data_IF_652381398402
#
_entry.id   IF_652381398402
#
_cell.length_a   1.000
_cell.length_b   1.000
_cell.length_c   1.000
_cell.angle_alpha   90.00
_cell.angle_beta   90.00
_cell.angle_gamma   90.00
#
_symmetry.space_group_name_H-M   'P 1'
#
loop_
_entity.id
_entity.type
_entity.pdbx_description
1 polymer ?
#
# COMPACT_ATOMS: atom_id res chain seq x y z
N UNK A 1 73.50 -49.72 -8.15
CA UNK A 1 72.87 -49.89 -8.37
C UNK A 1 71.33 -49.71 -7.50
N UNK A 2 70.30 -49.16 -7.34
CA UNK A 2 69.29 -48.80 -6.84
C UNK A 2 69.23 -47.98 -5.69
N UNK A 3 68.91 -46.73 -5.81
CA UNK A 3 67.71 -46.29 -5.16
C UNK A 3 67.39 -46.49 -3.53
N UNK A 4 66.98 -45.27 -3.13
CA UNK A 4 66.10 -43.83 -3.26
C UNK A 4 65.67 -43.19 -1.49
N UNK A 5 66.17 -42.07 -1.62
CA UNK A 5 65.62 -41.80 0.00
C UNK A 5 64.20 -41.05 -0.32
N UNK A 6 63.79 -41.24 1.72
CA UNK A 6 62.76 -40.25 2.16
C UNK A 6 62.59 -39.72 3.05
N UNK A 7 62.89 -38.07 2.83
CA UNK A 7 62.22 -37.47 3.79
C UNK A 7 60.80 -37.08 3.84
N UNK A 8 60.00 -36.82 4.75
CA UNK A 8 59.02 -36.83 4.45
C UNK A 8 58.36 -36.26 5.90
N UNK A 9 58.75 -34.52 5.85
CA UNK A 9 57.62 -33.61 6.60
C UNK A 9 56.78 -33.42 7.07
N UNK A 10 56.09 -32.90 8.28
CA UNK A 10 54.85 -32.75 8.44
C UNK A 10 54.32 -31.32 7.58
N UNK A 11 52.81 -31.90 6.82
CA UNK A 11 52.31 -30.33 6.34
C UNK A 11 50.73 -31.04 7.01
N UNK A 12 50.29 -30.41 8.24
CA UNK A 12 48.64 -30.32 8.32
C UNK A 12 48.16 -29.56 7.79
N UNK A 13 47.03 -30.37 6.55
CA UNK A 13 45.60 -29.49 6.34
C UNK A 13 44.76 -29.04 6.70
N UNK A 14 44.94 -27.78 6.93
CA UNK A 14 43.78 -26.88 7.35
C UNK A 14 43.27 -26.60 6.12
N UNK A 15 41.55 -27.29 5.81
CA UNK A 15 40.59 -27.19 5.24
C UNK A 15 39.99 -26.06 5.29
N UNK A 16 40.25 -25.16 4.50
CA UNK A 16 39.23 -23.73 4.30
C UNK A 16 37.90 -24.25 3.78
N UNK A 17 37.03 -24.72 4.65
CA UNK A 17 35.36 -24.66 3.87
C UNK A 17 35.41 -22.88 3.23
N UNK A 18 35.64 -22.78 1.97
CA UNK A 18 35.27 -21.65 1.68
C UNK A 18 33.69 -21.84 1.05
N UNK A 19 32.49 -21.40 2.13
CA UNK A 19 31.37 -21.27 2.06
C UNK A 19 31.28 -20.33 0.89
N UNK A 20 30.93 -20.63 0.13
CA UNK A 20 30.33 -19.72 -1.31
C UNK A 20 28.79 -19.98 -0.90
N UNK A 21 28.08 -19.03 0.04
CA UNK A 21 27.33 -18.18 -0.01
C UNK A 21 26.15 -17.93 -1.45
N UNK A 22 25.60 -18.49 -2.27
CA UNK A 22 25.24 -17.95 -2.81
C UNK A 22 24.75 -16.66 -3.03
N UNK A 23 25.01 -15.19 -4.07
CA UNK A 23 24.47 -14.60 -4.19
C UNK A 23 23.21 -13.75 -3.74
N UNK A 24 21.96 -15.20 -4.27
CA UNK A 24 20.55 -15.30 -4.32
C UNK A 24 20.35 -15.04 -2.89
N UNK A 25 21.38 -15.77 -2.29
CA UNK A 25 20.57 -15.84 -0.74
C UNK A 25 20.61 -14.15 0.51
N UNK A 26 21.50 -13.85 -0.30
CA UNK A 26 21.92 -12.12 -0.13
C UNK A 26 20.79 -11.00 -0.65
N UNK A 27 20.30 -11.52 -1.89
CA UNK A 27 18.96 -10.87 -2.09
C UNK A 27 17.91 -11.14 -1.57
N UNK A 28 17.47 -12.34 -1.90
CA UNK A 28 16.43 -12.28 -1.30
C UNK A 28 16.26 -11.72 0.49
N UNK A 29 17.45 -11.81 1.26
CA UNK A 29 17.17 -11.01 2.58
C UNK A 29 17.41 -9.81 2.15
N UNK A 30 17.59 -9.02 1.63
CA UNK A 30 17.46 -7.30 0.85
C UNK A 30 16.00 -7.09 1.05
N UNK A 31 15.13 -8.14 0.12
CA UNK A 31 13.51 -7.80 -0.19
C UNK A 31 12.63 -7.99 0.59
N UNK A 32 13.27 -8.94 2.24
CA UNK A 32 12.43 -9.41 2.76
C UNK A 32 12.23 -8.08 3.85
N UNK A 33 13.84 -7.69 3.96
CA UNK A 33 13.54 -6.58 5.00
C UNK A 33 13.09 -5.11 4.58
N UNK A 34 12.97 -4.92 3.21
CA UNK A 34 12.32 -3.66 2.57
C UNK A 34 11.00 -4.07 2.98
N UNK A 35 10.72 -4.78 2.83
CA UNK A 35 8.80 -5.50 1.99
C UNK A 35 8.43 -5.38 3.62
N UNK A 36 8.98 -5.86 4.55
CA UNK A 36 8.40 -5.70 5.99
C UNK A 36 8.54 -4.77 6.66
N UNK A 37 9.87 -3.46 6.57
CA UNK A 37 9.59 -2.37 6.85
C UNK A 37 8.42 -1.76 6.37
N UNK A 38 8.05 -2.12 5.26
CA UNK A 38 6.92 -1.38 4.34
C UNK A 38 5.63 -1.40 4.64
N UNK A 39 5.64 -3.16 5.37
CA UNK A 39 4.29 -3.74 5.70
C UNK A 39 3.93 -2.54 7.41
N UNK A 40 4.89 -2.69 7.69
CA UNK A 40 5.11 -1.91 8.99
C UNK A 40 4.72 -0.76 9.35
N UNK A 41 5.57 0.09 8.18
CA UNK A 41 5.03 1.35 8.18
C UNK A 41 3.25 2.02 7.63
N UNK A 42 3.34 1.23 6.42
CA UNK A 42 1.76 1.01 6.39
C UNK A 42 0.96 0.93 7.28
N UNK A 43 1.03 -0.23 8.01
CA UNK A 43 0.30 -0.62 8.94
C UNK A 43 0.09 0.45 10.15
N UNK A 44 1.40 0.75 10.46
CA UNK A 44 0.93 1.71 11.02
C UNK A 44 0.59 3.23 10.96
N UNK A 45 0.41 3.46 10.00
CA UNK A 45 -0.47 4.47 9.20
C UNK A 45 -1.27 4.39 9.21
N UNK A 46 -1.69 3.17 8.55
CA UNK A 46 -3.47 3.39 8.72
C UNK A 46 -4.00 3.03 10.08
N UNK A 47 -3.14 2.42 11.09
CA UNK A 47 -3.80 2.39 12.45
C UNK A 47 -3.91 3.60 12.79
N UNK A 48 -2.34 4.99 12.69
CA UNK A 48 -2.53 6.06 12.73
C UNK A 48 -3.99 6.93 11.87
N UNK A 49 -4.28 6.52 11.23
CA UNK A 49 -5.62 6.75 10.62
C UNK A 49 -6.82 6.66 11.03
N UNK A 50 -7.57 5.39 11.34
CA UNK A 50 -8.15 4.78 12.44
C UNK A 50 -8.30 5.40 13.93
N UNK A 51 -7.04 6.06 14.17
CA UNK A 51 -7.65 6.59 15.92
C UNK A 51 -7.53 8.33 15.10
N UNK A 52 -6.80 8.65 14.22
CA UNK A 52 -7.05 9.81 13.81
C UNK A 52 -8.51 9.96 13.51
N UNK A 53 -9.31 8.86 12.26
CA UNK A 53 -11.01 8.91 12.44
C UNK A 53 -11.54 8.78 13.87
N UNK A 54 -11.23 7.75 14.80
CA UNK A 54 -11.96 7.72 15.77
C UNK A 54 -12.06 8.72 16.79
N UNK A 55 -11.01 9.52 17.18
CA UNK A 55 -10.99 10.70 17.78
C UNK A 55 -11.61 11.99 17.58
N UNK A 56 -11.66 11.92 15.77
CA UNK A 56 -12.45 13.32 15.23
C UNK A 56 -13.86 12.51 15.03
N UNK A 57 -14.66 11.40 15.25
CA UNK A 57 -15.64 10.86 15.55
C UNK A 57 -16.22 11.10 16.84
N UNK A 58 -15.36 10.87 18.00
CA UNK A 58 -15.88 11.15 19.01
C UNK A 58 -15.91 12.71 19.69
N UNK A 59 -15.42 13.94 18.32
CA UNK A 59 -15.63 15.33 19.20
C UNK A 59 -16.56 15.34 18.19
N UNK A 60 -16.33 14.94 17.05
CA UNK A 60 -18.14 15.40 16.08
C UNK A 60 -19.14 14.63 16.97
N UNK A 61 -19.70 13.64 18.05
CA UNK A 61 -20.45 13.11 18.53
C UNK A 61 -20.74 14.17 19.39
N UNK A 62 -20.13 14.93 19.84
CA UNK A 62 -20.21 15.99 20.93
C UNK A 62 -20.51 17.28 20.40
N UNK A 63 -19.88 17.61 19.68
CA UNK A 63 -20.02 18.95 19.00
C UNK A 63 -21.34 19.02 17.58
N UNK A 64 -21.58 17.67 17.21
CA UNK A 64 -22.85 17.87 16.14
C UNK A 64 -21.79 17.69 14.87
N UNK A 65 -22.65 17.23 13.39
CA UNK A 65 -21.98 17.26 12.34
C UNK A 65 -22.04 18.52 11.24
N UNK A 66 -22.04 19.78 12.29
CA UNK A 66 -22.82 20.76 10.95
C UNK A 66 -22.22 22.07 11.40
N UNK A 67 -21.78 22.94 10.72
CA UNK A 67 -21.60 24.94 11.54
C UNK A 67 -20.00 24.47 12.18
N UNK A 68 -19.79 25.80 12.18
CA UNK A 68 -18.47 26.21 13.13
C UNK A 68 -17.90 25.39 14.42
N UNK A 69 -19.04 24.70 14.57
CA UNK A 69 -18.40 23.26 15.66
C UNK A 69 -17.58 22.09 15.04
N UNK A 70 -18.14 21.47 13.92
CA UNK A 70 -17.70 20.52 13.90
C UNK A 70 -15.88 20.98 12.70
N UNK A 71 -16.26 22.14 11.87
CA UNK A 71 -15.16 22.82 11.17
C UNK A 71 -13.58 22.50 11.77
N UNK A 72 -13.15 23.16 12.78
CA UNK A 72 -12.11 22.84 13.83
C UNK A 72 -11.41 21.51 13.83
N UNK A 73 -12.80 20.33 14.37
CA UNK A 73 -12.55 18.71 13.94
C UNK A 73 -11.67 18.01 12.88
N UNK A 74 -12.72 18.63 11.40
CA UNK A 74 -12.45 18.43 10.40
C UNK A 74 -11.03 18.60 9.96
N UNK A 75 -10.65 20.26 9.86
CA UNK A 75 -9.97 20.71 9.60
C UNK A 75 -8.61 20.12 10.51
N UNK A 76 -8.07 19.95 12.05
CA UNK A 76 -7.75 19.03 12.30
C UNK A 76 -7.11 18.08 12.22
N UNK A 77 -8.15 16.76 11.86
CA UNK A 77 -8.21 15.78 11.27
C UNK A 77 -7.44 15.49 9.76
N UNK A 78 -8.05 16.74 8.95
CA UNK A 78 -7.06 16.48 7.39
C UNK A 78 -5.78 17.02 8.11
N UNK A 79 -4.91 18.07 8.58
CA UNK A 79 -3.80 18.65 8.95
C UNK A 79 -2.95 17.56 9.52
N UNK A 80 -3.26 16.44 10.12
CA UNK A 80 -2.76 15.16 10.72
C UNK A 80 -2.18 14.52 9.48
N UNK A 81 -2.73 14.17 8.35
CA UNK A 81 -2.28 13.23 6.77
C UNK A 81 -2.04 14.17 5.86
N UNK A 82 -0.68 14.01 5.71
CA UNK A 82 -0.26 14.76 4.37
C UNK A 82 -0.56 14.33 3.22
N UNK A 83 -1.15 13.07 3.15
CA UNK A 83 -2.19 13.03 2.16
C UNK A 83 -3.30 12.92 1.98
N UNK A 84 -4.14 13.57 3.00
CA UNK A 84 -5.67 13.61 2.96
C UNK A 84 -5.55 14.79 2.04
N UNK A 85 -6.46 14.75 1.25
CA UNK A 85 -7.13 15.38 -0.02
C UNK A 85 -8.35 16.53 0.67
N UNK A 86 -9.21 15.88 1.25
CA UNK A 86 -10.22 16.33 2.24
C UNK A 86 -10.42 15.50 3.31
N UNK A 87 -11.37 15.66 4.36
CA UNK A 87 -11.93 15.71 5.43
C UNK A 87 -13.61 16.26 5.66
N UNK A 88 -14.52 15.07 5.24
CA UNK A 88 -15.90 15.21 5.62
C UNK A 88 -16.72 15.09 6.90
N UNK A 89 -17.24 15.67 7.25
CA UNK A 89 -18.48 15.14 7.91
C UNK A 89 -19.88 14.78 7.58
N UNK A 90 -20.68 13.87 7.30
CA UNK A 90 -21.34 13.67 6.25
C UNK A 90 -22.54 12.52 7.54
N UNK A 91 -24.05 13.14 6.86
CA UNK A 91 -25.03 12.69 7.67
C UNK A 91 -25.76 11.80 7.20
N UNK A 92 -26.64 11.95 8.14
CA UNK A 92 -27.69 10.11 7.85
C UNK A 92 -28.19 10.17 6.44
N UNK A 93 -27.83 11.03 5.41
CA UNK A 93 -28.67 10.78 4.43
C UNK A 93 -27.36 11.09 3.17
N UNK A 94 -26.62 10.55 3.63
CA UNK A 94 -25.25 10.46 2.80
C UNK A 94 -24.55 11.51 2.82
N UNK A 95 -25.40 12.77 3.13
CA UNK A 95 -24.52 14.36 2.26
C UNK A 95 -23.31 14.72 3.17
N UNK A 96 -22.79 15.57 2.23
CA UNK A 96 -21.69 16.24 3.05
C UNK A 96 -21.83 17.30 3.79
N UNK A 97 -22.00 17.04 5.19
CA UNK A 97 -22.52 18.37 5.83
C UNK A 97 -21.36 19.06 5.98
N UNK A 98 -19.97 19.18 6.34
CA UNK A 98 -19.18 20.03 6.54
C UNK A 98 -17.68 19.19 5.47
N UNK A 99 -17.09 20.06 5.28
CA UNK A 99 -16.21 19.64 4.54
C UNK A 99 -15.03 20.88 4.45
N UNK A 100 -13.50 20.12 4.98
CA UNK A 100 -12.31 20.96 5.11
C UNK A 100 -11.20 19.96 4.20
N UNK A 101 -10.04 20.93 3.58
CA UNK A 101 -9.61 22.07 3.43
C UNK A 101 -10.98 22.83 3.07
N UNK A 102 -10.67 24.51 3.62
CA UNK A 102 -11.79 25.55 2.76
C UNK A 102 -12.08 25.13 0.86
N UNK A 103 -10.82 25.01 0.18
CA UNK A 103 -10.61 24.99 -1.28
C UNK A 103 -11.99 23.83 -1.79
N UNK A 104 -12.03 22.90 -1.02
CA UNK A 104 -13.32 21.80 -0.71
C UNK A 104 -14.80 22.13 -0.26
N UNK A 105 -15.04 23.42 0.25
CA UNK A 105 -16.47 23.21 0.87
C UNK A 105 -17.17 23.36 -0.56
N UNK A 106 -16.98 24.05 -1.86
CA UNK A 106 -17.81 23.49 -2.42
C UNK A 106 -18.37 22.51 -2.82
N UNK A 107 -18.23 21.21 -2.19
CA UNK A 107 -18.85 19.84 -2.10
C UNK A 107 -19.51 20.09 -0.72
N UNK A 108 -19.68 20.70 0.09
CA UNK A 108 -20.95 20.94 0.94
C UNK A 108 -22.15 20.57 0.58
N UNK A 109 -23.05 19.89 0.93
CA UNK A 109 -24.29 19.42 0.25
C UNK A 109 -24.51 19.01 -0.30
N UNK A 110 -23.24 18.28 -1.23
CA UNK A 110 -23.28 17.02 -2.22
C UNK A 110 -23.73 15.67 -1.56
N UNK A 111 -24.64 14.77 -2.96
CA UNK A 111 -25.03 13.82 -2.02
C UNK A 111 -24.12 12.87 -2.52
N UNK A 112 -23.78 12.12 -1.87
CA UNK A 112 -22.38 10.53 -2.08
C UNK A 112 -23.18 9.17 -1.43
N UNK A 113 -24.61 9.33 -1.03
CA UNK A 113 -25.31 8.36 -0.60
C UNK A 113 -25.28 7.13 -1.55
N UNK A 114 -25.02 7.43 -2.66
CA UNK A 114 -24.89 6.09 -3.70
C UNK A 114 -23.32 5.22 -3.30
N UNK A 115 -21.80 6.66 -2.86
CA UNK A 115 -20.83 5.62 -2.72
C UNK A 115 -21.11 4.50 -1.76
N UNK A 116 -20.09 3.35 -2.36
CA UNK A 116 -20.52 2.36 -1.66
C UNK A 116 -19.71 2.14 -0.07
N UNK A 117 -18.68 2.53 0.33
CA UNK A 117 -18.35 2.89 1.64
C UNK A 117 -19.24 3.95 2.30
N UNK A 118 -19.80 5.02 1.82
CA UNK A 118 -20.84 6.12 2.30
C UNK A 118 -22.15 5.43 2.89
N UNK A 119 -22.54 4.31 2.15
CA UNK A 119 -24.22 3.36 2.31
C UNK A 119 -23.38 2.23 3.08
N UNK A 120 -21.87 1.74 2.85
CA UNK A 120 -21.79 0.53 4.46
C UNK A 120 -21.45 1.22 5.45
N UNK A 121 -21.21 2.31 5.83
CA UNK A 121 -20.87 2.91 7.34
C UNK A 121 -22.04 2.68 7.58
N UNK A 122 -23.02 4.04 6.47
CA UNK A 122 -24.24 4.44 7.41
C UNK A 122 -25.58 2.58 7.84
N UNK A 123 -25.34 1.60 6.95
CA UNK A 123 -25.70 0.95 7.56
C UNK A 123 -25.26 -0.13 8.32
N UNK A 124 -24.17 -0.01 8.12
CA UNK A 124 -23.21 -1.44 9.19
C UNK A 124 -22.78 -0.44 10.52
N UNK A 125 -23.24 0.94 10.76
CA UNK A 125 -22.76 1.70 12.01
C UNK A 125 -21.19 1.28 12.27
N UNK A 126 -20.46 0.59 11.49
CA UNK A 126 -18.70 0.08 11.35
C UNK A 126 -17.73 0.93 11.19
N UNK A 127 -16.69 1.15 10.84
CA UNK A 127 -15.53 1.89 10.19
C UNK A 127 -15.39 0.85 8.73
N UNK A 128 -14.83 1.75 7.86
CA UNK A 128 -15.00 1.06 6.13
C UNK A 128 -13.71 1.83 5.74
N UNK A 129 -12.62 1.08 5.13
CA UNK A 129 -12.15 1.95 3.90
C UNK A 129 -12.73 1.60 2.61
N UNK A 130 -12.91 2.20 1.29
CA UNK A 130 -13.34 2.10 0.25
C UNK A 130 -12.08 1.03 -1.03
N UNK A 131 -12.78 0.39 -1.45
CA UNK A 131 -11.73 0.60 -2.66
C UNK A 131 -11.28 1.71 -3.65
N UNK A 132 -10.62 2.03 -4.52
CA UNK A 132 -10.60 3.21 -5.52
C UNK A 132 -11.82 2.93 -6.12
N UNK A 133 -12.77 4.76 -5.94
CA UNK A 133 -13.28 5.14 -6.67
C UNK A 133 -13.02 6.35 -7.74
N UNK A 134 -14.48 6.67 -8.34
CA UNK A 134 -13.90 8.37 -8.93
C UNK A 134 -14.74 9.12 -7.88
N UNK A 135 -14.40 9.79 -7.44
CA UNK A 135 -14.62 10.66 -6.19
C UNK A 135 -15.32 12.60 -6.57
N UNK A 136 -15.91 12.85 -5.76
CA UNK A 136 -17.02 13.72 -6.21
C UNK A 136 -16.56 15.37 -6.79
N UNK A 137 -15.23 14.82 -6.25
CA UNK A 137 -13.59 16.08 -6.60
C UNK A 137 -12.83 15.84 -7.53
N UNK A 138 -13.42 14.87 -8.12
CA UNK A 138 -13.02 14.77 -9.88
C UNK A 138 -11.98 13.89 -9.66
N UNK A 139 -11.44 12.72 -8.99
CA UNK A 139 -10.55 12.00 -9.06
C UNK A 139 -10.77 10.39 -8.33
N UNK A 140 -9.71 9.39 -8.89
CA UNK A 140 -9.80 8.26 -8.39
C UNK A 140 -9.04 8.38 -6.50
N UNK A 141 -9.80 7.84 -5.90
CA UNK A 141 -9.40 8.03 -4.40
C UNK A 141 -9.99 6.88 -4.03
N UNK A 142 -9.43 6.77 -2.49
CA UNK A 142 -9.67 5.69 -1.06
C UNK A 142 -10.09 6.98 -0.43
N UNK A 143 -11.51 6.39 0.34
CA UNK A 143 -11.80 7.16 1.18
C UNK A 143 -12.00 6.31 2.91
N UNK A 144 -11.76 6.42 3.89
CA UNK A 144 -11.61 5.91 5.08
C UNK A 144 -12.79 6.51 5.83
N UNK A 145 -14.03 6.02 5.96
CA UNK A 145 -14.87 6.50 6.85
C UNK A 145 -15.09 6.06 8.46
N UNK A 146 -15.62 6.40 9.62
CA UNK A 146 -15.40 6.04 10.72
C UNK A 146 -17.33 6.46 11.30
N UNK A 147 -18.26 5.76 11.49
CA UNK A 147 -19.59 5.92 11.95
C UNK A 147 -19.49 7.38 12.86
N UNK A 148 -20.30 8.03 13.44
CA UNK A 148 -20.50 9.27 14.16
C UNK A 148 -21.59 8.88 15.47
N UNK A 149 -21.46 8.45 16.86
CA UNK A 149 -22.06 8.09 17.65
C UNK A 149 -22.45 9.96 18.44
N UNK A 150 -23.61 10.39 18.73
CA UNK A 150 -24.00 11.02 20.07
C UNK A 150 -23.83 10.79 21.27
N UNK A 151 -23.32 11.61 22.52
CA UNK A 151 -23.38 11.27 23.85
C UNK A 151 -25.03 10.10 24.41
N UNK A 152 -25.39 9.88 23.40
CA UNK A 152 -26.78 9.27 24.26
C UNK A 152 -26.90 8.00 23.15
N UNK A 153 -26.14 7.80 22.22
CA UNK A 153 -25.81 6.76 22.18
C UNK A 153 -26.62 6.43 20.28
N UNK A 154 -26.87 7.67 19.80
CA UNK A 154 -27.87 7.64 18.61
C UNK A 154 -26.42 7.87 17.34
N UNK A 155 -26.91 6.91 16.29
CA UNK A 155 -25.58 7.52 15.29
C UNK A 155 -26.01 8.54 14.55
N UNK A 156 -25.44 9.38 14.54
CA UNK A 156 -25.96 10.79 13.62
C UNK A 156 -25.15 10.96 12.34
N UNK A 157 -24.11 10.13 11.68
CA UNK A 157 -23.70 10.42 10.39
C UNK A 157 -22.06 9.35 10.84
N UNK A 158 -20.97 9.86 9.74
CA UNK A 158 -19.79 9.04 9.35
C UNK A 158 -18.98 10.75 9.75
N UNK A 159 -17.90 10.29 9.84
CA UNK A 159 -16.68 11.51 9.42
C UNK A 159 -15.79 10.90 8.25
N UNK A 160 -15.50 11.43 7.63
CA UNK A 160 -14.07 10.45 6.47
C UNK A 160 -13.02 11.00 6.24
N UNK A 161 -11.95 10.63 5.80
CA UNK A 161 -10.64 11.03 4.92
C UNK A 161 -10.69 10.46 3.85
N UNK A 162 -10.75 11.34 2.85
CA UNK A 162 -10.61 11.06 1.26
C UNK A 162 -9.54 11.37 0.92
N UNK A 163 -8.40 10.39 0.48
CA UNK A 163 -7.06 10.22 -0.13
C UNK A 163 -6.86 9.54 -0.95
N UNK A 164 -5.45 10.33 -1.90
CA UNK A 164 -4.70 9.48 -3.10
C UNK A 164 -3.94 8.25 -2.47
N UNK A 165 -4.13 6.89 -2.80
CA UNK A 165 -3.78 5.76 -2.19
C UNK A 165 -2.20 6.22 -2.51
N UNK A 166 -1.76 6.29 -3.62
CA UNK A 166 -0.64 6.48 -4.39
C UNK A 166 0.61 7.49 -3.38
N UNK A 167 -0.25 8.85 -3.22
CA UNK A 167 0.26 9.73 -2.13
C UNK A 167 0.95 9.18 -0.75
N UNK A 168 -0.10 8.32 -0.42
CA UNK A 168 -0.43 7.90 1.08
C UNK A 168 0.65 7.09 0.91
N UNK A 169 0.81 6.28 -0.15
CA UNK A 169 2.19 4.58 -0.48
C UNK A 169 3.22 5.38 -0.67
N UNK A 170 3.23 6.47 -1.83
CA UNK A 170 4.76 7.32 -1.89
C UNK A 170 5.76 7.53 -0.85
N UNK A 171 4.52 8.39 0.10
CA UNK A 171 5.10 8.53 0.88
C UNK A 171 6.23 7.82 2.31
N UNK A 172 5.83 6.46 2.06
CA UNK A 172 6.22 5.35 2.69
C UNK A 172 7.49 4.76 2.06
N UNK A 173 6.88 4.77 0.48
CA UNK A 173 8.31 3.52 -0.04
C UNK A 173 8.95 4.27 -0.81
N UNK A 174 9.27 5.44 -1.05
CA UNK A 174 9.93 6.46 -1.62
C UNK A 174 11.18 6.46 -0.98
N UNK A 175 11.29 6.82 0.44
CA UNK A 175 11.92 7.12 1.22
C UNK A 175 12.67 5.11 1.52
N UNK A 176 12.08 4.04 1.68
CA UNK A 176 12.45 2.95 1.99
C UNK A 176 13.43 2.40 0.56
N UNK A 177 13.22 2.42 -0.32
CA UNK A 177 14.15 2.16 -1.56
C UNK A 177 15.17 2.86 -2.08
N UNK A 178 14.90 4.04 -1.80
CA UNK A 178 15.75 5.18 -2.46
C UNK A 178 17.35 4.86 -2.35
N UNK A 179 17.61 4.16 -1.97
CA UNK A 179 19.08 3.39 -1.99
C UNK A 179 19.34 2.01 -1.67
N UNK A 180 18.40 1.27 -2.14
CA UNK A 180 18.00 -0.72 -2.82
C UNK A 180 18.04 -0.68 -3.94
N UNK A 181 18.27 -2.23 -4.17
CA UNK A 181 18.03 -2.36 -5.73
C UNK A 181 16.66 -2.81 -5.86
N UNK A 182 15.54 -2.74 -4.77
CA UNK A 182 14.29 -3.05 -4.45
C UNK A 182 13.64 -2.38 -5.09
N UNK A 183 12.73 -2.60 -5.74
CA UNK A 183 11.20 -2.04 -6.30
C UNK A 183 9.92 -2.50 -5.47
N UNK A 184 9.38 -1.48 -4.65
CA UNK A 184 7.98 -1.95 -4.35
C UNK A 184 6.92 -1.33 -5.66
N UNK A 185 5.93 -2.02 -5.41
CA UNK A 185 4.58 -1.68 -6.14
C UNK A 185 3.69 -2.07 -5.56
N UNK A 186 2.05 -1.65 -5.04
CA UNK A 186 0.86 -2.21 -4.61
C UNK A 186 -0.19 -2.72 -5.56
N UNK A 187 -1.14 -3.05 -4.74
CA UNK A 187 -2.23 -3.83 -5.63
C UNK A 187 -3.89 -3.85 -4.64
N UNK A 188 -4.81 -3.28 -5.14
CA UNK A 188 -5.58 -4.33 -4.46
C UNK A 188 -6.01 -5.11 -4.56
N UNK A 189 -6.69 -6.35 -4.32
CA UNK A 189 -7.36 -7.77 -4.11
C UNK A 189 -7.61 -8.01 -5.92
N UNK A 190 -8.52 -6.70 -6.28
CA UNK A 190 -9.09 -6.87 -7.85
C UNK A 190 -8.10 -6.75 -8.96
N UNK A 191 -7.32 -6.40 -8.68
CA UNK A 191 -5.70 -6.23 -9.30
C UNK A 191 -5.55 -5.04 -9.67
N UNK A 192 -6.43 -3.50 -9.30
CA UNK A 192 -5.87 -2.32 -9.28
C UNK A 192 -4.79 -1.85 -8.91
N UNK A 193 -3.69 -1.69 -9.47
CA UNK A 193 -1.99 -1.40 -9.03
C UNK A 193 -2.60 0.51 -8.32
N UNK A 194 -2.17 0.66 -6.98
CA UNK A 194 -2.12 1.68 -6.04
C UNK A 194 -0.97 2.50 -6.44
N UNK A 195 -0.24 1.84 -6.19
CA UNK A 195 1.25 2.70 -6.27
C UNK A 195 1.95 1.69 -7.41
N UNK A 196 3.03 2.40 -8.48
CA UNK A 196 4.12 1.92 -8.79
C UNK A 196 5.18 2.91 -8.62
N UNK A 197 6.25 2.82 -8.85
CA UNK A 197 7.39 4.21 -9.47
C UNK A 197 7.46 4.60 -10.63
N UNK A 198 7.12 3.61 -11.68
CA UNK A 198 6.61 4.10 -12.56
C UNK A 198 5.10 4.22 -12.29
N UNK A 199 4.88 6.07 -12.72
CA UNK A 199 3.94 6.55 -12.17
C UNK A 199 2.37 6.28 -13.70
N UNK A 200 2.71 6.03 -14.52
CA UNK A 200 1.69 4.64 -15.92
C UNK A 200 1.46 4.03 -15.74
N UNK A 201 1.55 3.11 -14.49
CA UNK A 201 0.92 2.14 -13.94
C UNK A 201 0.32 2.28 -13.15
N UNK A 202 0.19 3.61 -12.17
CA UNK A 202 -0.96 3.42 -11.12
C UNK A 202 -2.23 3.57 -11.94
N UNK A 203 -3.36 3.18 -11.49
CA UNK A 203 -4.60 2.96 -11.69
C UNK A 203 -4.81 2.03 -12.83
N UNK A 204 -3.70 1.48 -13.55
CA UNK A 204 -4.26 0.18 -14.56
C UNK A 204 -4.29 -1.07 -13.78
N UNK A 205 -5.39 -1.73 -14.15
CA UNK A 205 -5.70 -3.11 -13.89
C UNK A 205 -4.76 -4.05 -14.29
N UNK A 206 -4.46 -5.26 -13.12
CA UNK A 206 -3.11 -6.49 -13.61
C UNK A 206 -4.04 -7.14 -14.29
N UNK A 207 -5.25 -7.46 -14.08
CA UNK A 207 -5.87 -9.01 -15.00
C UNK A 207 -6.70 -8.01 -16.10
N UNK A 208 -7.15 -6.83 -16.42
CA UNK A 208 -7.82 -6.13 -17.55
C UNK A 208 -6.93 -5.41 -18.33
N UNK A 209 -5.74 -4.78 -18.11
CA UNK A 209 -5.18 -3.48 -19.27
C UNK A 209 -4.75 -4.41 -20.38
N UNK A 210 -4.45 -4.22 -21.11
CA UNK A 210 -3.77 -4.50 -22.58
C UNK A 210 -2.25 -4.33 -22.03
N UNK A 211 -1.77 -3.69 -21.61
CA UNK A 211 -0.24 -3.44 -21.63
C UNK A 211 0.02 -4.64 -20.74
N UNK A 212 -0.65 -5.41 -19.91
CA UNK A 212 -0.06 -6.74 -18.87
C UNK A 212 0.14 -8.12 -19.94
N UNK A 213 -0.75 -8.00 -21.14
CA UNK A 213 -1.32 -9.49 -22.30
C UNK A 213 -0.13 -9.70 -22.59
N UNK A 214 0.89 -9.26 -23.10
CA UNK A 214 2.05 -9.77 -23.45
C UNK A 214 3.27 -10.43 -22.40
N UNK A 215 2.92 -10.43 -21.16
CA UNK A 215 3.47 -10.72 -20.14
C UNK A 215 2.54 -11.93 -19.45
N UNK A 216 2.18 -13.01 -19.74
CA UNK A 216 1.45 -13.52 -19.10
C UNK A 216 1.56 -14.16 -18.09
N UNK A 217 2.97 -14.55 -17.51
CA UNK A 217 3.35 -14.87 -16.20
C UNK A 217 3.26 -13.77 -15.09
N UNK A 218 3.04 -12.46 -15.62
CA UNK A 218 2.65 -11.72 -14.54
C UNK A 218 1.49 -11.84 -14.18
N UNK A 219 0.16 -11.39 -15.25
CA UNK A 219 -1.03 -11.63 -14.59
C UNK A 219 -1.39 -12.91 -13.69
N UNK A 220 -0.74 -14.28 -14.09
CA UNK A 220 -0.71 -15.35 -13.31
C UNK A 220 -0.02 -15.02 -12.01
N UNK A 221 0.91 -14.36 -12.01
CA UNK A 221 1.33 -14.26 -10.34
C UNK A 221 0.77 -13.17 -9.81
N UNK A 222 -0.02 -12.34 -10.47
CA UNK A 222 -1.21 -11.38 -9.72
C UNK A 222 -2.44 -12.09 -9.49
N UNK A 223 -2.75 -13.48 -10.01
CA UNK A 223 -4.18 -13.83 -9.40
C UNK A 223 -3.27 -14.50 -7.89
N UNK A 224 -2.19 -14.88 -7.93
CA UNK A 224 -1.67 -15.64 -6.97
C UNK A 224 -1.32 -14.33 -5.14
N UNK A 225 -1.12 -13.19 -5.97
CA UNK A 225 -0.91 -12.24 -5.42
C UNK A 225 -2.07 -11.68 -4.10
N UNK A 226 -3.55 -11.58 -5.53
CA UNK A 226 -4.80 -11.21 -5.24
C UNK A 226 -5.28 -12.26 -3.74
N UNK A 227 -4.82 -13.50 -4.22
CA UNK A 227 -5.61 -14.74 -3.02
C UNK A 227 -4.68 -14.97 -2.09
N UNK A 228 -3.25 -14.38 -2.43
CA UNK A 228 -2.45 -15.35 -1.06
C UNK A 228 -2.25 -14.04 -0.07
N UNK A 229 -2.31 -14.08 0.98
CA UNK A 229 -1.68 -13.04 2.10
C UNK A 229 -0.35 -12.20 1.77
N UNK A 230 0.46 -13.12 1.78
CA UNK A 230 1.86 -13.36 1.85
C UNK A 230 2.19 -14.57 0.65
N UNK A 231 3.25 -13.95 0.17
CA UNK A 231 4.45 -15.14 -0.58
C UNK A 231 5.16 -14.63 -1.86
N UNK A 232 5.76 -15.86 -2.50
CA UNK A 232 7.09 -15.29 -3.30
C UNK A 232 6.55 -16.41 -4.75
N UNK A 233 7.12 -15.54 -5.74
CA UNK A 233 7.09 -15.74 -6.94
C UNK A 233 8.44 -14.86 -8.25
N UNK A 234 7.98 -15.19 -9.14
CA UNK A 234 8.54 -14.56 -10.25
C UNK A 234 8.06 -14.74 -11.31
N UNK A 235 8.31 -13.29 -12.30
CA UNK A 235 7.85 -12.58 -13.27
C UNK A 235 8.54 -11.89 -14.37
N UNK A 236 8.05 -11.94 -15.69
CA UNK A 236 9.06 -11.37 -16.87
C UNK A 236 8.14 -9.99 -16.57
N UNK A 237 8.72 -8.70 -16.91
CA UNK A 237 8.31 -7.72 -17.34
C UNK A 237 9.14 -6.11 -17.33
N UNK A 238 8.73 -5.17 -17.73
CA UNK A 238 10.28 -4.61 -18.53
C UNK A 238 11.04 -3.62 -17.22
N UNK A 239 12.27 -3.18 -17.22
CA UNK A 239 12.58 -2.97 -16.16
C UNK A 239 12.33 -1.21 -16.39
N UNK A 240 11.49 -0.76 -15.41
CA UNK A 240 11.04 0.60 -15.27
C UNK A 240 10.17 0.80 -16.40
N UNK A 241 10.67 2.07 -17.10
CA UNK A 241 10.09 2.56 -18.35
C UNK A 241 10.86 1.75 -19.47
N UNK A 242 11.92 1.18 -19.77
CA UNK A 242 12.44 0.54 -20.76
C UNK A 242 12.13 -0.42 -21.35
N UNK A 243 11.84 -0.74 -23.09
CA UNK A 243 11.57 -1.99 -23.64
C UNK A 243 12.17 -3.26 -22.95
N UNK A 244 13.27 -3.20 -22.44
CA UNK A 244 13.93 -4.43 -21.57
C UNK A 244 12.98 -5.62 -20.68
N UNK A 245 12.83 -6.48 -21.61
CA UNK A 245 12.05 -7.78 -20.55
C UNK A 245 13.03 -8.32 -19.56
N UNK A 246 12.78 -8.02 -18.21
CA UNK A 246 13.78 -8.80 -17.24
C UNK A 246 13.08 -9.44 -16.35
N UNK A 247 13.58 -10.49 -15.86
CA UNK A 247 12.71 -11.85 -14.89
C UNK A 247 13.49 -10.74 -13.74
N UNK A 248 12.07 -11.06 -12.75
CA UNK A 248 11.97 -9.99 -11.36
C UNK A 248 11.57 -11.27 -10.68
N UNK A 249 12.07 -11.69 -9.27
CA UNK A 249 11.83 -11.74 -8.30
C UNK A 249 11.06 -11.21 -7.38
N UNK A 250 9.49 -11.82 -6.87
CA UNK A 250 9.04 -11.11 -6.02
C UNK A 250 9.14 -11.63 -4.87
N UNK A 251 8.95 -10.47 -3.56
CA UNK A 251 7.91 -11.16 -2.03
C UNK A 251 6.80 -10.32 -1.98
N UNK A 252 5.64 -10.94 -1.53
CA UNK A 252 4.29 -9.84 -0.98
C UNK A 252 3.87 -10.57 0.49
N UNK A 253 3.62 -9.02 0.63
CA UNK A 253 2.85 -9.10 2.27
C UNK A 253 1.70 -8.52 2.21
N UNK A 254 0.32 -8.70 2.82
CA UNK A 254 -0.38 -8.15 3.19
C UNK A 254 -0.51 -6.98 4.29
N UNK A 255 -1.50 -5.76 4.12
CA UNK A 255 -1.74 -4.52 5.35
C UNK A 255 -3.08 -4.71 5.02
N UNK A 256 -4.04 -4.52 5.51
CA UNK A 256 -5.13 -4.50 5.61
C UNK A 256 -5.88 -3.08 6.89
N UNK A 257 -6.94 -2.69 6.48
CA UNK A 257 -7.76 -2.09 7.64
C UNK A 257 -9.25 -2.19 7.31
N UNK A 258 -10.22 -1.97 7.87
CA UNK A 258 -11.78 -2.10 7.94
C UNK A 258 -12.37 -3.37 6.90
N UNK A 259 -11.37 -4.23 6.59
CA UNK A 259 -11.55 -5.28 5.78
C UNK A 259 -11.40 -5.26 4.82
N UNK A 260 -10.75 -4.23 4.13
CA UNK A 260 -10.56 -3.65 3.07
C UNK A 260 -8.62 -4.20 2.86
N UNK A 261 -7.92 -4.96 2.05
CA UNK A 261 -6.94 -5.39 2.14
C UNK A 261 -5.88 -5.02 0.75
N UNK A 262 -4.67 -4.60 1.09
CA UNK A 262 -3.76 -4.08 0.23
C UNK A 262 -2.61 -5.18 -0.08
N UNK A 263 -2.01 -5.25 -1.21
CA UNK A 263 -1.07 -6.01 -1.13
C UNK A 263 0.37 -5.53 -1.59
N UNK A 264 1.10 -5.38 -0.71
CA UNK A 264 2.71 -4.56 -1.36
C UNK A 264 4.13 -5.63 -1.67
N UNK A 265 4.14 -5.17 -2.50
CA UNK A 265 4.90 -6.13 -3.36
C UNK A 265 6.51 -5.58 -3.26
N UNK A 266 7.51 -6.34 -2.89
CA UNK A 266 9.05 -5.64 -3.20
C UNK A 266 9.53 -6.79 -4.20
N UNK A 267 10.29 -6.26 -5.14
CA UNK A 267 10.69 -6.67 -6.09
C UNK A 267 12.57 -6.24 -6.69
N UNK A 268 12.76 -7.25 -6.78
CA UNK A 268 14.22 -7.29 -7.70
C UNK A 268 14.57 -7.84 -8.64
N UNK A 269 15.74 -7.02 -9.50
CA UNK A 269 16.04 -7.71 -11.35
C UNK A 269 16.97 -9.03 -11.02
N UNK A 270 16.53 -10.06 -11.39
CA UNK A 270 17.41 -11.41 -11.38
C UNK A 270 18.51 -11.03 -12.27
N UNK A 271 19.65 -11.14 -11.58
CA UNK A 271 20.80 -11.05 -12.97
C UNK A 271 21.22 -12.31 -12.85
N UNK A 272 21.65 -12.44 -14.36
CA UNK A 272 22.16 -13.91 -14.61
C UNK A 272 23.00 -14.18 -14.25
N UNK A 273 23.42 -15.25 -13.30
CA UNK A 273 24.49 -16.05 -12.52
C UNK A 273 26.00 -15.95 -13.71
N UNK A 274 26.61 -14.84 -13.85
CA UNK A 274 28.06 -14.77 -14.04
C UNK A 274 28.17 -13.99 -15.49
N UNK A 275 28.07 -12.54 -15.37
CA UNK A 275 29.16 -11.95 -15.98
C UNK A 275 30.79 -10.92 -14.55
N UNK A 276 31.41 -11.88 -14.37
CA UNK A 276 31.98 -11.18 -13.11
C UNK A 276 32.81 -9.94 -14.21
N UNK A 277 32.62 -8.55 -13.73
CA UNK A 277 33.97 -7.74 -14.45
C UNK A 277 35.28 -8.22 -13.97
#
# INVERSE_FOLDING_TARGET
MKKNGISKWLFAQAMVVLLLWPATALCAAGEDRVLEAARQKVAGELNRLDEGLREAAAALGKTGLIGQNARPVLASLCRKFDYAVDCAAVNLQGRMAVVEPEVFRRFEGKDISGQEQVRRVLKTGSPVLSSVFFSVEGFPAVDAEYPVVSPDGKRIGSVSVLFQPEKFLGGIFVPLVRQTSVEIWAMEEGGLILYDADASQIGLNLFTSGRYQPYAGLPALGKRIAAQPQGKGVYEFTAGRSANVVRKSALWKTVSLYGTSWRLVAVTVEHPAGKAK
#
